data_IF_149397829634
#
_entry.id   IF_149397829634
#
_cell.length_a   1.000
_cell.length_b   1.000
_cell.length_c   1.000
_cell.angle_alpha   90.00
_cell.angle_beta   90.00
_cell.angle_gamma   90.00
#
_symmetry.space_group_name_H-M   'P 1'
#
loop_
_entity.id
_entity.type
_entity.pdbx_description
1 polymer ?
#
# COMPACT_ATOMS: atom_id res chain seq x y z
N UNK A 1 -28.10 -1.90 7.20
CA UNK A 1 -26.91 -1.79 7.14
C UNK A 1 -26.49 -0.92 5.81
N UNK A 2 -26.09 0.04 5.39
CA UNK A 2 -26.03 -0.10 3.85
C UNK A 2 -24.80 -0.51 3.57
N UNK A 3 -24.29 -0.44 1.97
CA UNK A 3 -23.17 -1.17 1.64
C UNK A 3 -21.90 -0.29 2.27
N UNK A 4 -22.20 1.55 2.57
CA UNK A 4 -21.41 2.39 2.89
C UNK A 4 -21.49 1.99 4.32
N UNK A 5 -22.08 1.69 5.44
CA UNK A 5 -21.86 1.17 6.47
C UNK A 5 -20.84 0.40 6.75
N UNK A 6 -21.18 -1.10 6.01
CA UNK A 6 -20.06 -1.97 5.76
C UNK A 6 -18.72 -1.97 5.32
N UNK A 7 -18.70 -0.69 4.22
CA UNK A 7 -17.43 -0.77 4.16
C UNK A 7 -16.56 0.48 5.11
N UNK A 8 -17.11 0.96 5.58
CA UNK A 8 -16.77 2.08 6.71
C UNK A 8 -16.23 1.39 8.08
N UNK A 9 -17.10 -0.18 8.13
CA UNK A 9 -16.83 -1.07 9.08
C UNK A 9 -15.21 -1.85 8.64
N UNK A 10 -15.01 -1.97 7.68
CA UNK A 10 -14.31 -3.05 7.53
C UNK A 10 -13.26 -1.74 7.42
N UNK A 11 -12.34 -0.67 6.64
CA UNK A 11 -11.97 0.39 6.54
C UNK A 11 -11.44 0.38 8.11
N UNK A 12 -12.19 0.45 9.20
CA UNK A 12 -11.91 0.43 10.56
C UNK A 12 -11.04 -1.04 10.90
N UNK A 13 -12.16 -1.65 10.77
CA UNK A 13 -11.20 -3.31 10.88
C UNK A 13 -10.18 -3.42 10.41
N UNK A 14 -9.90 -3.17 9.26
CA UNK A 14 -8.09 -3.28 8.59
C UNK A 14 -7.49 -2.01 9.45
N UNK A 15 -8.15 -0.81 9.76
CA UNK A 15 -6.60 0.22 10.57
C UNK A 15 -6.23 -0.81 11.71
N UNK A 16 -7.26 -0.97 12.38
CA UNK A 16 -6.94 -1.85 13.63
C UNK A 16 -5.95 -3.38 13.93
N UNK A 17 -6.12 -3.63 12.89
CA UNK A 17 -5.13 -4.79 11.94
C UNK A 17 -4.01 -4.87 11.65
N UNK A 18 -3.74 -3.26 11.05
CA UNK A 18 -2.38 -2.59 10.24
C UNK A 18 -1.99 -1.89 12.02
N UNK A 19 -2.48 -1.42 12.93
CA UNK A 19 -1.98 -1.11 14.15
C UNK A 19 -1.55 -1.90 15.05
N UNK A 20 -2.14 -3.14 15.19
CA UNK A 20 -1.90 -4.61 16.11
C UNK A 20 -0.64 -5.47 15.22
N UNK A 21 -0.87 -5.09 14.31
CA UNK A 21 0.37 -6.48 13.80
C UNK A 21 1.71 -5.58 12.95
N UNK A 22 1.85 -4.33 13.37
CA UNK A 22 2.80 -3.44 12.24
C UNK A 22 3.30 -3.02 13.35
N UNK A 23 4.43 -3.27 13.89
CA UNK A 23 5.24 -2.32 14.91
C UNK A 23 5.83 -1.40 13.91
N UNK A 24 6.32 0.04 14.13
CA UNK A 24 6.70 0.82 13.86
C UNK A 24 7.89 0.84 13.16
N UNK A 25 8.86 0.32 13.32
CA UNK A 25 10.23 -0.17 12.73
C UNK A 25 10.56 -1.09 12.48
N UNK A 26 10.26 -1.63 11.67
CA UNK A 26 10.76 -3.11 10.95
C UNK A 26 12.04 -3.24 10.21
N UNK A 27 13.23 -4.14 10.37
CA UNK A 27 14.36 -4.14 9.43
C UNK A 27 14.28 -5.20 8.69
N UNK A 28 14.73 -5.68 8.08
CA UNK A 28 15.20 -6.55 7.20
C UNK A 28 15.88 -7.95 8.00
N UNK A 29 16.42 -7.43 9.02
CA UNK A 29 17.58 -8.52 10.23
C UNK A 29 15.85 -9.08 10.98
N UNK A 30 14.80 -8.48 11.11
CA UNK A 30 13.58 -8.55 11.89
C UNK A 30 13.11 -9.92 11.66
N UNK A 31 12.41 -11.11 12.25
CA UNK A 31 11.72 -12.30 11.92
C UNK A 31 10.61 -12.00 11.27
N UNK A 32 9.43 -10.27 12.29
CA UNK A 32 8.61 -10.50 11.67
C UNK A 32 8.84 -9.57 10.31
N UNK A 33 9.75 -8.87 10.45
CA UNK A 33 9.91 -8.74 8.27
C UNK A 33 9.82 -10.05 7.82
N UNK A 34 10.46 -10.49 8.07
CA UNK A 34 10.73 -12.02 7.63
C UNK A 34 9.00 -12.83 7.19
N UNK A 35 8.96 -12.44 7.74
CA UNK A 35 7.33 -13.25 7.94
C UNK A 35 6.33 -12.39 6.93
N UNK A 36 6.50 -10.99 7.17
CA UNK A 36 5.31 -10.21 6.29
C UNK A 36 5.93 -9.96 4.57
N UNK A 37 7.40 -10.43 4.29
CA UNK A 37 7.86 -9.98 3.04
C UNK A 37 8.53 -11.17 2.47
N UNK A 38 8.51 -12.24 3.69
CA UNK A 38 9.54 -13.35 2.43
C UNK A 38 11.09 -13.16 2.40
N UNK A 39 11.30 -11.73 2.82
CA UNK A 39 12.64 -11.65 2.40
C UNK A 39 13.38 -11.07 3.62
N UNK A 40 14.69 -11.88 3.85
CA UNK A 40 16.04 -11.43 4.92
C UNK A 40 16.89 -10.44 4.44
N UNK A 41 17.84 -9.46 4.82
CA UNK A 41 18.41 -8.72 5.11
C UNK A 41 19.93 -9.52 3.61
N UNK A 42 20.08 -11.03 4.11
CA UNK A 42 21.20 -11.68 2.69
C UNK A 42 20.42 -11.77 1.89
N UNK A 43 19.29 -12.43 1.70
CA UNK A 43 19.01 -12.40 0.69
C UNK A 43 18.83 -11.21 -0.41
N UNK A 44 18.13 -9.98 0.11
CA UNK A 44 18.15 -8.66 -0.61
C UNK A 44 19.90 -8.24 -0.99
N UNK A 45 20.42 -8.06 0.02
CA UNK A 45 21.82 -8.23 -0.34
C UNK A 45 22.62 -9.14 -1.60
N UNK A 46 22.60 -10.20 -1.80
CA UNK A 46 22.54 -11.26 -2.62
C UNK A 46 22.28 -10.89 -3.65
N UNK A 47 20.77 -10.07 -4.05
CA UNK A 47 20.13 -9.60 -5.21
C UNK A 47 20.79 -8.19 -5.61
N UNK A 48 20.99 -7.40 -4.72
CA UNK A 48 21.98 -6.06 -4.80
C UNK A 48 23.03 -6.20 -5.38
N UNK A 49 24.07 -7.40 -4.99
CA UNK A 49 25.23 -7.49 -5.12
C UNK A 49 25.28 -7.75 -6.63
N UNK A 50 23.92 -8.65 -7.34
CA UNK A 50 23.45 -8.89 -8.94
C UNK A 50 23.41 -7.54 -9.62
N UNK A 51 23.23 -6.42 -8.98
CA UNK A 51 22.52 -4.94 -9.66
C UNK A 51 20.78 -5.05 -9.49
N UNK A 52 20.42 -6.03 -8.73
CA UNK A 52 18.95 -5.54 -8.36
C UNK A 52 18.58 -4.05 -7.66
N UNK A 53 17.20 -3.40 -8.23
CA UNK A 53 16.95 -2.74 -6.94
C UNK A 53 15.63 -3.12 -6.40
N UNK A 54 15.39 -4.39 -6.21
CA UNK A 54 14.16 -4.87 -5.36
C UNK A 54 14.62 -4.48 -3.97
N UNK A 55 13.30 -4.61 -3.81
CA UNK A 55 12.90 -3.89 -2.11
C UNK A 55 11.78 -4.98 -1.98
N UNK A 56 11.07 -4.72 -0.68
CA UNK A 56 9.90 -5.49 0.07
C UNK A 56 8.56 -5.04 -0.57
N UNK A 57 8.27 -3.57 -0.99
CA UNK A 57 7.36 -3.07 -0.87
C UNK A 57 6.40 -3.44 -1.43
N UNK A 58 6.13 -4.38 -2.35
CA UNK A 58 5.19 -5.24 -3.21
C UNK A 58 4.55 -6.56 -2.26
N UNK A 59 6.02 -6.86 -1.65
CA UNK A 59 5.66 -8.42 -1.07
C UNK A 59 4.70 -8.00 0.18
N UNK A 60 5.40 -6.98 1.01
CA UNK A 60 4.76 -6.56 1.87
C UNK A 60 3.45 -6.18 1.90
N UNK A 61 3.27 -5.20 0.62
CA UNK A 61 1.87 -5.10 0.27
C UNK A 61 1.11 -6.34 0.14
N UNK A 62 1.38 -7.31 -0.15
CA UNK A 62 0.85 -8.56 -0.86
C UNK A 62 0.13 -9.14 0.47
N UNK A 63 1.15 -9.31 2.02
CA UNK A 63 1.14 -9.67 3.20
C UNK A 63 0.05 -9.08 3.58
N UNK A 64 -0.03 -8.01 3.63
CA UNK A 64 -1.50 -6.90 3.91
C UNK A 64 -2.78 -7.30 3.55
N UNK A 65 -2.55 -7.03 2.40
CA UNK A 65 -3.84 -7.76 1.43
C UNK A 65 -4.19 -9.09 1.67
N UNK A 66 -3.27 -10.40 1.70
CA UNK A 66 -3.84 -11.95 2.40
C UNK A 66 -4.64 -11.47 3.81
N UNK A 67 -3.56 -10.49 4.37
CA UNK A 67 -4.22 -10.54 6.00
C UNK A 67 -5.79 -9.90 6.49
N UNK A 68 -6.00 -8.80 5.58
CA UNK A 68 -7.22 -8.37 5.33
C UNK A 68 -8.09 -8.85 4.65
N UNK A 69 -7.80 -10.14 3.93
CA UNK A 69 -8.67 -11.37 3.51
C UNK A 69 -9.00 -10.93 1.96
N UNK A 70 -8.18 -10.20 1.08
CA UNK A 70 -7.99 -10.25 -0.23
C UNK A 70 -7.54 -11.33 -0.37
N UNK A 71 -7.63 -12.32 -1.10
CA UNK A 71 -6.67 -13.67 -2.15
C UNK A 71 -7.44 -13.59 -3.30
N UNK A 72 -6.43 -14.74 -3.92
CA UNK A 72 -5.94 -14.89 -5.19
C UNK A 72 -6.26 -13.70 -6.19
N UNK A 73 -6.16 -12.48 -6.12
CA UNK A 73 -5.95 -11.09 -6.44
C UNK A 73 -4.47 -10.53 -6.91
N UNK A 74 -4.77 -9.68 -7.71
CA UNK A 74 -3.28 -8.97 -8.21
C UNK A 74 -2.53 -8.34 -6.91
N UNK A 75 -3.87 -7.94 -6.00
CA UNK A 75 -2.95 -7.41 -4.38
C UNK A 75 -2.42 -8.44 -3.80
N UNK A 76 -3.06 -9.30 -3.81
CA UNK A 76 -2.41 -10.60 -2.79
C UNK A 76 -0.93 -11.10 -3.06
N UNK A 77 -1.02 -11.24 -4.66
CA UNK A 77 0.67 -11.30 -5.27
C UNK A 77 1.24 -10.53 -5.17
N UNK A 78 1.10 -9.12 -4.44
CA UNK A 78 2.39 -8.62 -4.55
C UNK A 78 2.93 -8.05 -5.94
N UNK A 79 2.03 -7.45 -6.85
CA UNK A 79 2.76 -6.86 -7.87
C UNK A 79 2.87 -5.34 -7.59
N UNK A 80 4.00 -4.59 -8.61
CA UNK A 80 4.04 -3.16 -8.16
C UNK A 80 2.84 -2.52 -8.93
N UNK A 81 2.23 -2.48 -9.83
CA UNK A 81 0.79 -2.11 -11.02
C UNK A 81 0.12 -2.91 -10.57
N UNK A 82 -0.49 -2.55 -9.45
CA UNK A 82 -2.23 -2.59 -8.50
C UNK A 82 -3.12 -1.72 -9.29
N UNK A 83 -2.78 -1.22 -10.45
CA UNK A 83 -3.81 -0.40 -11.36
C UNK A 83 -4.80 -2.02 -12.18
N UNK A 84 -3.79 -2.83 -12.10
CA UNK A 84 -4.88 -4.21 -12.76
C UNK A 84 -5.64 -4.32 -11.92
N UNK A 85 -6.13 -4.24 -10.89
CA UNK A 85 -7.17 -4.62 -9.67
C UNK A 85 -8.66 -3.91 -10.53
N UNK A 86 -8.54 -3.12 -11.43
CA UNK A 86 -9.59 -2.83 -11.98
C UNK A 86 -10.54 -4.28 -13.23
N UNK A 87 -9.67 -4.80 -13.11
CA UNK A 87 -9.71 -5.78 -14.27
C UNK A 87 -10.46 -6.84 -13.57
N UNK A 88 -9.95 -6.67 -12.03
CA UNK A 88 -11.16 -7.88 -11.24
C UNK A 88 -12.06 -7.29 -10.34
N UNK A 89 -11.70 -6.15 -10.31
CA UNK A 89 -13.10 -5.01 -9.67
C UNK A 89 -13.41 -4.04 -10.46
N UNK A 90 -14.21 -3.45 -11.04
CA UNK A 90 -14.71 -2.53 -11.91
C UNK A 90 -15.03 -1.39 -10.53
N UNK A 91 -14.37 -0.06 -11.06
CA UNK A 91 -14.44 0.94 -10.23
C UNK A 91 -13.55 1.22 -8.65
N UNK A 92 -12.92 -0.08 -8.69
CA UNK A 92 -11.75 0.36 -7.37
C UNK A 92 -10.63 1.09 -7.20
N UNK A 93 -10.33 1.41 -9.05
CA UNK A 93 -9.03 1.96 -9.05
C UNK A 93 -9.06 3.48 -9.20
N UNK A 94 -8.47 4.13 -7.95
CA UNK A 94 -9.03 6.00 -8.52
C UNK A 94 -7.11 6.41 -8.94
N UNK A 95 -7.16 6.83 -10.35
CA UNK A 95 -5.93 7.87 -10.73
C UNK A 95 -5.86 9.19 -9.68
N UNK A 96 -4.84 9.11 -9.24
CA UNK A 96 -4.27 10.57 -8.94
C UNK A 96 -4.04 11.71 -9.62
N UNK A 97 -3.89 11.38 -10.82
CA UNK A 97 -3.92 12.57 -11.84
C UNK A 97 -5.12 13.06 -12.67
N UNK A 98 -6.09 12.58 -12.04
CA UNK A 98 -7.32 13.07 -12.41
C UNK A 98 -7.79 14.37 -11.98
N UNK A 99 -8.25 15.83 -12.73
CA UNK A 99 -9.19 16.71 -12.14
C UNK A 99 -10.08 16.26 -10.89
N UNK A 100 -10.28 15.41 -10.95
CA UNK A 100 -11.03 15.20 -9.99
C UNK A 100 -10.28 14.89 -8.56
N UNK A 101 -9.85 13.75 -8.66
CA UNK A 101 -8.41 13.77 -7.28
C UNK A 101 -7.72 15.05 -7.14
N UNK A 102 -7.51 16.11 -7.88
CA UNK A 102 -6.64 16.95 -7.76
C UNK A 102 -7.58 18.28 -7.15
N UNK A 103 -8.63 18.30 -7.49
CA UNK A 103 -9.35 19.72 -7.32
C UNK A 103 -10.64 19.14 -5.95
N UNK A 104 -10.99 17.91 -6.14
CA UNK A 104 -12.00 17.69 -4.72
C UNK A 104 -11.56 17.35 -3.95
N UNK A 105 -10.85 17.87 -2.75
CA UNK A 105 -10.76 17.47 -1.47
C UNK A 105 -10.68 16.82 -0.53
N UNK A 106 -11.94 15.88 -1.25
CA UNK A 106 -12.99 15.18 -0.79
C UNK A 106 -12.61 13.45 -1.18
N UNK A 107 -11.77 13.66 -2.45
CA UNK A 107 -11.47 12.53 -3.34
C UNK A 107 -9.95 12.07 -3.22
N UNK A 108 -9.73 11.52 -1.45
CA UNK A 108 -8.70 11.26 -1.18
C UNK A 108 -8.53 9.51 -0.67
N UNK A 109 -7.67 8.75 -0.91
CA UNK A 109 -7.80 7.57 0.20
C UNK A 109 -7.78 7.11 1.56
N UNK A 110 -8.30 6.15 1.17
CA UNK A 110 -8.92 6.02 3.09
C UNK A 110 -8.06 4.95 3.54
N UNK A 111 -8.37 4.87 5.05
CA UNK A 111 -7.21 3.55 5.62
C UNK A 111 -7.79 2.19 5.52
N UNK A 112 -6.78 1.30 4.50
CA UNK A 112 -6.65 -0.04 4.09
C UNK A 112 -6.25 0.42 2.64
N UNK A 113 -6.31 1.46 2.25
CA UNK A 113 -6.38 1.66 0.45
C UNK A 113 -4.83 0.97 0.41
N UNK A 114 -4.61 0.74 -0.53
CA UNK A 114 -3.54 0.61 -1.32
C UNK A 114 -3.21 1.42 -2.43
N UNK A 115 -2.03 2.41 -2.34
CA UNK A 115 -1.67 2.85 -3.80
C UNK A 115 0.00 2.88 -3.90
N UNK A 116 -0.17 3.16 -5.59
CA UNK A 116 1.01 3.09 -5.97
C UNK A 116 1.80 4.48 -6.67
N UNK A 117 2.79 4.25 -5.80
CA UNK A 117 3.85 5.32 -6.70
C UNK A 117 4.88 5.69 -8.21
N UNK A 118 5.51 6.63 -9.06
CA UNK A 118 6.08 6.16 -9.63
C UNK A 118 7.93 6.73 -8.58
N UNK A 119 9.02 5.58 -9.64
CA UNK A 119 10.17 5.49 -9.35
C UNK A 119 10.67 6.06 -10.76
N UNK A 120 12.13 6.39 -10.55
CA UNK A 120 12.95 7.15 -11.74
C UNK A 120 12.93 5.71 -12.88
N UNK A 121 12.51 6.09 -14.16
CA UNK A 121 11.97 5.12 -15.17
C UNK A 121 11.67 4.31 -14.98
N UNK A 122 10.20 4.34 -14.45
CA UNK A 122 9.18 3.48 -13.85
C UNK A 122 8.08 3.42 -13.36
N UNK A 123 6.77 3.84 -14.09
CA UNK A 123 5.51 4.57 -14.02
C UNK A 123 5.09 3.34 -12.38
N UNK A 124 5.33 2.37 -12.46
CA UNK A 124 4.88 1.78 -10.85
C UNK A 124 5.77 1.38 -10.36
N UNK A 125 6.47 2.12 -9.39
CA UNK A 125 8.02 1.85 -8.69
C UNK A 125 8.06 1.39 -7.54
N UNK A 126 6.84 2.07 -6.70
CA UNK A 126 6.41 1.67 -5.38
C UNK A 126 4.82 1.22 -4.97
N UNK A 127 4.74 0.69 -3.51
CA UNK A 127 3.03 0.50 -3.51
C UNK A 127 3.73 0.51 -1.79
N UNK A 128 1.99 0.95 -1.27
CA UNK A 128 2.09 1.18 0.37
C UNK A 128 0.43 1.28 0.73
N UNK A 129 0.29 1.28 1.84
CA UNK A 129 -0.82 0.79 2.45
C UNK A 129 -0.73 2.34 2.78
N UNK A 130 -2.18 2.91 2.95
CA UNK A 130 -3.03 3.91 3.82
C UNK A 130 -3.51 3.24 5.34
N UNK A 131 -2.58 3.75 6.11
CA UNK A 131 -3.14 3.66 7.34
C UNK A 131 -4.52 4.54 7.71
N UNK A 132 -4.16 5.86 7.55
CA UNK A 132 -5.35 6.48 8.34
C UNK A 132 -4.81 8.13 7.37
N UNK A 133 -5.97 8.64 7.16
CA UNK A 133 -6.00 10.80 6.60
C UNK A 133 -6.79 11.14 7.49
N UNK A 134 -5.98 12.36 7.39
CA UNK A 134 -6.69 13.20 8.10
C UNK A 134 -6.75 14.26 7.14
N UNK A 135 -8.04 14.74 7.33
CA UNK A 135 -8.68 15.44 6.22
C UNK A 135 -8.58 16.95 6.41
N UNK A 136 -8.71 17.91 7.34
CA UNK A 136 -7.99 19.11 8.07
C UNK A 136 -6.37 19.30 7.52
N UNK A 137 -5.68 18.42 8.12
CA UNK A 137 -4.51 18.84 8.10
C UNK A 137 -3.87 18.42 6.31
N UNK A 138 -4.16 17.26 5.65
CA UNK A 138 -4.60 17.12 4.38
C UNK A 138 -2.69 16.48 4.25
N UNK A 139 -2.76 15.73 5.22
CA UNK A 139 -2.01 14.47 5.71
C UNK A 139 -2.30 12.96 5.73
N UNK A 140 -1.55 12.26 4.98
CA UNK A 140 -2.03 10.72 5.62
C UNK A 140 -0.78 9.86 5.88
N UNK A 141 -0.94 8.96 6.68
CA UNK A 141 -0.10 8.20 7.61
C UNK A 141 -0.24 6.56 7.08
N UNK A 142 1.02 6.54 6.52
CA UNK A 142 0.93 5.16 5.51
C UNK A 142 1.90 4.22 6.19
N UNK A 143 2.03 3.22 5.38
CA UNK A 143 2.71 1.67 6.40
C UNK A 143 3.59 1.51 5.14
N UNK A 144 4.72 0.83 4.70
CA UNK A 144 5.39 1.27 3.79
C UNK A 144 6.21 -0.14 3.69
N UNK A 145 6.30 -1.03 3.39
CA UNK A 145 8.03 -1.62 2.99
C UNK A 145 9.16 -0.88 1.71
N UNK A 146 9.89 -1.88 1.58
CA UNK A 146 10.48 -1.15 1.00
C UNK A 146 11.56 0.32 0.72
N UNK A 147 11.93 0.64 2.46
CA UNK A 147 12.07 2.41 2.93
C UNK A 147 13.44 2.25 3.03
N UNK A 148 14.30 1.06 2.77
CA UNK A 148 16.00 0.93 2.39
C UNK A 148 16.22 0.64 0.97
N UNK A 149 17.25 -0.51 0.53
CA UNK A 149 17.76 -0.51 -0.38
C UNK A 149 19.07 -0.76 -0.59
N UNK A 150 20.10 -0.75 -1.55
CA UNK A 150 21.27 -1.03 -1.83
C UNK A 150 22.03 0.15 -1.23
N UNK A 151 21.95 1.32 -1.29
CA UNK A 151 22.61 2.24 -0.32
C UNK A 151 22.75 2.07 0.98
N UNK A 152 21.20 1.62 1.64
CA UNK A 152 21.34 1.48 2.95
C UNK A 152 21.68 -0.03 3.43
N UNK A 153 21.99 -0.96 2.48
CA UNK A 153 22.55 -2.46 2.48
C UNK A 153 21.37 -3.14 3.44
N UNK A 154 20.33 -2.21 3.52
CA UNK A 154 19.27 -3.55 4.74
C UNK A 154 18.08 -2.56 3.98
N UNK A 155 16.85 -3.61 4.44
CA UNK A 155 15.52 -2.90 3.83
C UNK A 155 14.72 -2.22 5.44
N UNK A 156 13.38 -2.01 4.67
CA UNK A 156 12.98 -1.46 5.89
C UNK A 156 11.02 -1.77 6.07
N UNK A 157 10.46 -1.93 6.89
CA UNK A 157 9.03 -1.66 6.68
C UNK A 157 8.99 -0.67 8.30
N UNK A 158 8.11 0.67 7.40
CA UNK A 158 8.35 1.81 7.99
C UNK A 158 6.84 2.67 7.79
N UNK A 159 6.19 3.63 9.14
CA UNK A 159 5.13 4.18 9.32
C UNK A 159 6.07 5.62 8.99
N UNK A 160 5.08 6.25 8.21
CA UNK A 160 5.20 7.93 7.60
C UNK A 160 4.44 8.66 7.37
N UNK A 161 4.32 9.72 8.18
CA UNK A 161 3.43 10.70 7.99
C UNK A 161 3.67 11.95 7.25
N UNK A 162 2.93 12.12 5.84
CA UNK A 162 3.57 13.31 4.84
C UNK A 162 2.31 13.70 4.70
N UNK A 163 2.31 14.92 3.72
CA UNK A 163 1.08 15.62 3.29
C UNK A 163 1.11 14.83 2.06
N UNK A 164 -0.36 15.03 1.97
CA UNK A 164 -0.30 13.93 0.87
C UNK A 164 -0.32 14.87 -0.74
N UNK A 165 -0.29 14.39 -1.79
CA UNK A 165 0.23 15.12 -2.84
C UNK A 165 -0.38 14.46 -3.97
N UNK A 166 -1.12 13.96 -4.32
CA UNK A 166 -1.77 13.22 -5.40
C UNK A 166 -0.93 13.66 -6.64
N UNK A 167 -0.14 14.10 -7.16
CA UNK A 167 0.73 14.60 -8.02
C UNK A 167 1.82 13.79 -7.91
N UNK A 168 2.30 13.22 -7.06
CA UNK A 168 3.17 12.50 -6.24
C UNK A 168 3.19 11.03 -6.46
N UNK A 169 1.91 10.75 -7.01
CA UNK A 169 1.38 8.91 -7.21
C UNK A 169 0.85 8.94 -8.32
N UNK A 170 0.79 7.43 -8.89
CA UNK A 170 -0.14 7.42 -9.88
C UNK A 170 -1.26 7.31 -9.79
N UNK A 171 -2.09 6.86 -8.72
CA UNK A 171 -3.15 6.20 -7.95
C UNK A 171 -3.47 5.53 -6.89
N UNK A 172 -5.05 5.03 -6.41
CA UNK A 172 -4.51 3.91 -5.22
C UNK A 172 -5.85 2.78 -5.32
N UNK A 173 -5.69 2.17 -4.84
CA UNK A 173 -7.43 0.81 -5.08
C UNK A 173 -7.68 1.34 -3.97
N UNK A 174 -9.30 1.35 -3.71
CA UNK A 174 -10.28 1.30 -2.90
C UNK A 174 -10.32 -0.22 -2.22
N UNK A 175 -10.47 -0.53 -0.90
CA UNK A 175 -10.07 -1.76 -0.82
C UNK A 175 -11.25 -2.38 -0.16
N UNK A 176 -12.11 -1.30 0.29
CA UNK A 176 -13.30 -1.44 0.83
C UNK A 176 -14.59 -1.51 -0.42
N UNK A 177 -14.42 -1.10 -1.32
CA UNK A 177 -15.03 -1.16 -2.81
C UNK A 177 -14.95 -2.45 -3.28
N UNK A 178 -13.14 -2.44 -3.34
CA UNK A 178 -12.79 -4.20 -4.09
C UNK A 178 -13.05 -5.55 -3.37
N UNK A 179 -13.42 -5.35 -1.67
CA UNK A 179 -14.08 -6.36 -1.54
C UNK A 179 -15.68 -6.32 -1.29
N UNK A 180 -16.19 -5.36 -1.37
CA UNK A 180 -17.62 -4.89 -1.06
C UNK A 180 -18.08 -4.18 -2.59
N UNK A 181 -18.04 -4.39 -3.17
CA UNK A 181 -18.73 -4.26 -4.58
C UNK A 181 -20.12 -3.40 -5.22
N UNK A 182 -20.51 -2.40 -5.89
CA UNK A 182 -21.34 -2.09 -6.33
C UNK A 182 -22.06 -0.94 -5.46
N UNK A 183 -23.09 -0.16 -6.29
CA UNK A 183 -24.15 0.67 -5.49
C UNK A 183 -24.67 0.10 -4.30
N UNK A 184 -24.99 1.17 -3.55
CA UNK A 184 -26.47 0.89 -2.26
C UNK A 184 -27.73 0.79 -3.30
#
# INVERSE_FOLDING_TARGET
>A
MSKEDDRAALRKKTQEMLKKNIPTDLSSDDKQFQIMTGMSTTSLRAKWAKGSRETSCNSFAGWVAQAIGITNSVLSRGVLDISKAENEVAGCWTWANTSETIYDDTCHPHAGDFYSGPFPGQQFGHVGVVYDFDEIAQTWTLIQGGQGGPKSNMDFIKWKTVKFDGASINGWVDTAWYMIPGYD
#
